data_IF_405888584467
#
_entry.id   IF_405888584467
#
_cell.length_a   1.000
_cell.length_b   1.000
_cell.length_c   1.000
_cell.angle_alpha   90.00
_cell.angle_beta   90.00
_cell.angle_gamma   90.00
#
_symmetry.space_group_name_H-M   'P 1'
#
loop_
_entity.id
_entity.type
_entity.pdbx_description
1 polymer ?
#
# COMPACT_ATOMS: atom_id res chain seq x y z
N UNK A 1 6.48 -13.19 -21.14
CA UNK A 1 5.70 -12.20 -20.53
C UNK A 1 4.62 -12.65 -19.40
N UNK A 2 4.31 -12.57 -18.40
CA UNK A 2 3.51 -12.97 -17.83
C UNK A 2 2.50 -11.97 -17.61
N UNK A 3 1.04 -12.12 -17.46
CA UNK A 3 0.40 -11.53 -16.49
C UNK A 3 0.68 -10.45 -15.53
N UNK A 4 1.81 -11.19 -14.25
CA UNK A 4 1.69 -10.25 -13.35
C UNK A 4 2.55 -9.41 -13.38
N UNK A 5 3.13 -9.21 -14.48
CA UNK A 5 3.78 -7.89 -14.86
C UNK A 5 2.91 -7.15 -14.82
N UNK A 6 1.55 -6.76 -14.87
CA UNK A 6 0.50 -5.75 -15.00
C UNK A 6 0.67 -5.19 -13.81
N UNK A 7 0.82 -5.79 -12.98
CA UNK A 7 1.13 -5.33 -11.15
C UNK A 7 2.25 -5.17 -10.64
N UNK A 8 3.54 -4.44 -10.67
CA UNK A 8 4.26 -4.80 -10.17
C UNK A 8 4.73 -3.98 -9.02
N UNK A 9 3.73 -2.64 -9.07
CA UNK A 9 3.83 -2.14 -7.18
C UNK A 9 2.57 -1.27 -7.75
N UNK A 10 2.15 -1.51 -5.84
CA UNK A 10 0.70 -0.82 -5.24
C UNK A 10 1.11 -0.02 -4.82
N UNK A 11 0.52 1.06 -4.52
CA UNK A 11 0.81 2.62 -3.54
C UNK A 11 -0.05 2.35 -2.76
N UNK A 12 -0.27 2.33 -1.33
CA UNK A 12 -1.60 2.69 -0.80
C UNK A 12 -1.74 4.20 0.10
N UNK A 13 -2.18 5.30 -0.35
CA UNK A 13 -2.47 6.30 0.14
C UNK A 13 -3.59 6.31 1.59
N UNK A 14 -2.76 6.47 2.78
CA UNK A 14 -3.76 6.53 4.02
C UNK A 14 -3.96 5.10 4.32
N UNK A 15 -2.75 4.26 4.43
CA UNK A 15 -3.68 2.74 5.05
C UNK A 15 -4.17 3.07 6.53
N UNK A 16 -5.17 2.08 6.62
CA UNK A 16 -5.94 1.88 7.54
C UNK A 16 -6.78 0.59 7.58
N UNK A 17 -8.03 0.53 8.49
CA UNK A 17 -8.56 -0.94 8.59
C UNK A 17 -8.89 -1.26 7.21
N UNK A 18 -9.42 -0.38 6.26
CA UNK A 18 -9.89 -0.88 4.63
C UNK A 18 -8.77 -1.16 3.79
N UNK A 19 -7.69 0.16 4.06
CA UNK A 19 -6.64 -0.04 2.97
C UNK A 19 -6.02 -1.67 3.09
N UNK A 20 -5.79 -2.06 4.94
CA UNK A 20 -4.96 -3.20 5.48
C UNK A 20 -5.43 -4.20 4.72
N UNK A 21 -6.96 -4.25 4.88
CA UNK A 21 -7.33 -5.55 4.54
C UNK A 21 -7.93 -5.27 2.82
N UNK A 22 -7.40 -4.60 1.97
CA UNK A 22 -6.93 -4.38 0.72
C UNK A 22 -5.87 -5.35 0.28
N UNK A 23 -4.96 -4.72 1.02
CA UNK A 23 -3.30 -4.79 0.70
C UNK A 23 -3.31 -5.70 1.13
N UNK A 24 -3.93 -6.76 2.06
CA UNK A 24 -3.48 -7.91 2.47
C UNK A 24 -4.19 -9.51 1.32
N UNK A 25 -5.61 -8.90 1.21
CA UNK A 25 -5.95 -9.36 -0.20
C UNK A 25 -4.85 -10.03 -1.31
N UNK A 26 -4.65 -8.62 -1.76
CA UNK A 26 -3.50 -8.24 -3.17
C UNK A 26 -2.43 -8.83 -2.45
N UNK A 27 -1.74 -8.76 -1.55
CA UNK A 27 -0.78 -9.51 -0.91
C UNK A 27 -0.79 -11.26 -1.29
N UNK A 28 -2.27 -11.82 -1.02
CA UNK A 28 -2.23 -12.82 -1.09
C UNK A 28 -2.08 -13.48 -1.99
N UNK A 29 -3.21 -12.49 -2.98
CA UNK A 29 -3.39 -13.25 -4.86
C UNK A 29 -1.79 -13.37 -5.61
N UNK A 30 -1.11 -11.75 -5.03
CA UNK A 30 -0.54 -11.22 -6.08
C UNK A 30 0.85 -10.87 -5.44
N UNK A 31 1.69 -12.35 -4.56
CA UNK A 31 2.76 -12.06 -3.95
C UNK A 31 3.97 -11.74 -4.27
N UNK A 32 3.87 -11.64 -5.59
CA UNK A 32 5.90 -11.02 -5.99
C UNK A 32 5.04 -9.35 -6.53
N UNK A 33 4.27 -8.79 -5.95
CA UNK A 33 3.72 -7.45 -6.28
C UNK A 33 4.37 -6.44 -4.67
N UNK A 34 5.29 -5.31 -5.28
CA UNK A 34 5.49 -4.79 -4.26
C UNK A 34 4.62 -4.10 -3.66
N UNK A 35 4.22 -3.95 -2.93
CA UNK A 35 3.14 -2.70 -2.30
C UNK A 35 3.64 -1.51 -0.84
N UNK A 36 3.57 -0.35 -1.57
CA UNK A 36 3.51 0.60 -0.94
C UNK A 36 2.43 1.25 -0.27
N UNK A 37 3.18 2.29 1.30
CA UNK A 37 1.62 2.83 1.73
C UNK A 37 2.29 3.87 2.76
N UNK A 38 1.54 4.97 2.47
CA UNK A 38 1.91 5.51 3.41
C UNK A 38 0.07 6.12 4.52
N UNK A 39 0.45 6.95 5.76
CA UNK A 39 -0.34 6.95 6.93
C UNK A 39 -0.59 8.15 7.60
N UNK A 40 -1.74 8.03 8.42
CA UNK A 40 -1.50 9.24 9.13
C UNK A 40 -0.38 9.03 9.66
N UNK A 41 -0.01 8.08 10.52
CA UNK A 41 0.90 7.88 12.04
C UNK A 41 2.09 6.82 11.40
N UNK A 42 3.25 6.76 11.27
CA UNK A 42 4.04 5.64 11.64
C UNK A 42 4.12 4.30 12.48
N UNK A 43 2.61 4.29 12.96
CA UNK A 43 2.50 3.28 14.25
C UNK A 43 1.70 2.48 12.88
N UNK A 44 1.22 2.26 12.22
CA UNK A 44 -0.07 2.08 11.14
C UNK A 44 1.20 1.07 9.95
N UNK A 45 2.21 1.99 10.06
CA UNK A 45 3.41 1.73 8.94
C UNK A 45 3.98 0.54 9.28
N UNK A 46 4.78 0.69 10.57
CA UNK A 46 5.07 -0.51 11.48
C UNK A 46 4.60 -1.55 11.59
N UNK A 47 3.28 -1.56 11.57
CA UNK A 47 2.28 -2.85 11.91
C UNK A 47 2.44 -3.60 10.96
N UNK A 48 2.16 -2.53 9.90
CA UNK A 48 2.13 -3.13 8.10
C UNK A 48 2.74 -3.94 7.93
N UNK A 49 4.13 -3.25 8.32
CA UNK A 49 5.64 -3.97 7.74
C UNK A 49 5.81 -5.49 8.99
N UNK A 50 5.25 -5.16 9.96
CA UNK A 50 5.48 -6.19 10.45
C UNK A 50 5.21 -7.41 10.18
N UNK A 51 4.11 -7.13 9.51
CA UNK A 51 2.72 -8.20 8.88
C UNK A 51 2.82 -8.25 7.89
N UNK A 52 4.13 -8.30 6.96
CA UNK A 52 4.63 -8.50 5.67
C UNK A 52 3.64 -8.04 4.49
N UNK A 53 2.65 -6.98 4.81
CA UNK A 53 1.58 -6.04 3.97
C UNK A 53 2.25 -5.29 3.04
N UNK A 54 3.03 -4.57 3.29
CA UNK A 54 3.83 -3.71 2.68
C UNK A 54 5.11 -3.87 2.68
N UNK A 55 5.87 -2.95 1.52
CA UNK A 55 7.50 -3.24 1.54
C UNK A 55 8.50 -1.58 2.35
N UNK A 56 7.76 -0.87 2.84
CA UNK A 56 8.07 0.54 3.32
C UNK A 56 8.12 0.20 4.78
N UNK A 57 9.11 0.63 5.20
CA UNK A 57 9.26 0.46 6.98
C UNK A 57 8.88 1.72 7.71
N UNK A 58 9.20 2.98 7.16
CA UNK A 58 8.39 3.88 7.02
C UNK A 58 7.37 4.98 6.21
N UNK A 59 7.16 5.82 6.42
CA UNK A 59 6.36 6.50 5.85
C UNK A 59 6.93 6.97 4.40
N UNK A 60 5.80 6.95 4.00
CA UNK A 60 6.37 7.22 2.31
C UNK A 60 6.15 8.42 1.76
N UNK A 61 6.92 9.26 1.15
CA UNK A 61 6.68 10.69 0.31
C UNK A 61 5.93 9.94 -0.55
N UNK A 62 5.16 11.05 -1.29
CA UNK A 62 3.87 11.20 -2.57
C UNK A 62 5.18 10.91 -3.77
N UNK A 63 5.92 11.15 -3.34
CA UNK A 63 6.85 10.92 -5.18
C UNK A 63 7.13 9.93 -5.24
N UNK A 64 7.49 8.51 -3.98
CA UNK A 64 7.50 7.83 -3.96
C UNK A 64 6.59 6.41 -4.63
N UNK A 65 5.44 7.51 -4.83
CA UNK A 65 4.10 6.32 -5.53
C UNK A 65 4.40 7.09 -7.25
N UNK A 66 5.39 7.64 -7.84
CA UNK A 66 4.88 7.98 -9.21
C UNK A 66 5.48 7.07 -10.36
N UNK A 67 5.71 5.28 -9.43
CA UNK A 67 6.23 4.68 -10.62
C UNK A 67 5.49 3.69 -10.22
N UNK A 68 4.41 3.80 -9.35
CA UNK A 68 3.35 2.43 -9.25
C UNK A 68 2.27 2.67 -10.29
N UNK A 69 2.10 1.46 -10.16
CA UNK A 69 0.87 0.73 -11.46
C UNK A 69 -0.79 1.12 -11.12
N UNK A 70 -0.95 1.07 -9.98
CA UNK A 70 -1.69 1.74 -9.21
C UNK A 70 -1.55 1.79 -7.83
N UNK A 71 -2.51 3.79 -7.58
CA UNK A 71 -2.85 4.18 -6.01
C UNK A 71 -3.78 3.95 -5.77
N UNK A 72 -4.17 3.15 -5.03
CA UNK A 72 -5.64 3.50 -4.14
C UNK A 72 -5.52 4.25 -2.73
N UNK A 73 -6.75 5.42 -2.40
CA UNK A 73 -6.79 6.37 -2.19
C UNK A 73 -7.35 5.99 -0.89
N UNK A 74 -7.16 5.60 0.04
CA UNK A 74 -7.88 5.02 1.57
C UNK A 74 -8.50 5.87 2.83
N UNK A 75 -7.99 7.28 2.47
CA UNK A 75 -8.28 8.21 3.22
C UNK A 75 -10.14 8.45 3.67
N UNK A 76 -10.26 8.13 4.86
CA UNK A 76 -11.90 8.90 4.46
C UNK A 76 -11.46 10.29 4.20
N UNK A 77 -13.16 10.76 3.77
CA UNK A 77 -13.49 11.62 3.21
C UNK A 77 -13.66 12.88 4.41
N UNK A 78 -13.19 13.59 4.65
CA UNK A 78 -13.70 14.40 5.75
C UNK A 78 -14.30 15.64 4.82
N UNK A 79 -15.93 15.66 5.63
CA UNK A 79 -16.57 16.40 5.53
C UNK A 79 -16.81 17.72 6.13
N UNK A 80 -16.97 18.77 5.78
CA UNK A 80 -17.43 19.67 7.27
C UNK A 80 -18.31 20.79 6.95
#
# INVERSE_FOLDING_TARGET
>A
MGEHDLFQKIGFIGLGLIGGSIAKKIHTLYPDVTIIATAGHQETITEAYGEHLISNQNLCEIKDFYDCDYIFLCTPVKRN
#
